data_IF_373176818928
#
_entry.id   IF_373176818928
#
_cell.length_a   1.000
_cell.length_b   1.000
_cell.length_c   1.000
_cell.angle_alpha   90.00
_cell.angle_beta   90.00
_cell.angle_gamma   90.00
#
_symmetry.space_group_name_H-M   'P 1'
#
loop_
_entity.id
_entity.type
_entity.pdbx_description
1 polymer ?
#
# COMPACT_ATOMS: atom_id res chain seq x y z
N UNK A 1 -50.23 -36.05 30.93
CA UNK A 1 -49.43 -34.78 30.83
C UNK A 1 -48.09 -35.18 29.92
N UNK A 2 -48.13 -34.66 28.65
CA UNK A 2 -46.91 -34.70 27.94
C UNK A 2 -45.79 -34.22 27.96
N UNK A 3 -44.56 -34.58 27.75
CA UNK A 3 -43.72 -34.16 27.07
C UNK A 3 -42.31 -34.91 26.13
N UNK A 4 -42.48 -34.98 25.59
CA UNK A 4 -41.74 -35.25 23.99
C UNK A 4 -40.27 -35.13 23.99
N UNK A 5 -39.37 -36.15 24.54
CA UNK A 5 -38.18 -35.99 24.16
C UNK A 5 -37.42 -35.34 22.82
N UNK A 6 -37.34 -34.34 22.33
CA UNK A 6 -36.54 -33.46 21.24
C UNK A 6 -35.16 -34.26 20.85
N UNK A 7 -34.75 -35.18 19.69
CA UNK A 7 -33.69 -35.72 19.54
C UNK A 7 -32.26 -34.79 19.37
N UNK A 8 -31.32 -34.73 20.05
CA UNK A 8 -30.47 -33.33 19.71
C UNK A 8 -29.76 -33.83 18.95
N UNK A 9 -30.05 -35.32 17.83
CA UNK A 9 -29.43 -35.33 16.75
C UNK A 9 -29.96 -34.37 15.46
N UNK A 10 -31.11 -34.05 15.55
CA UNK A 10 -31.94 -33.54 14.27
C UNK A 10 -31.50 -32.20 14.53
N UNK A 11 -30.61 -30.99 15.62
CA UNK A 11 -30.64 -29.99 15.55
C UNK A 11 -29.43 -29.65 15.26
N UNK A 12 -28.10 -30.29 15.65
CA UNK A 12 -27.04 -30.63 14.99
C UNK A 12 -26.64 -30.71 13.36
N UNK A 13 -27.56 -31.91 13.49
CA UNK A 13 -27.14 -32.16 11.38
C UNK A 13 -28.09 -30.81 10.67
N UNK A 14 -29.06 -30.38 11.36
CA UNK A 14 -29.76 -29.08 10.49
C UNK A 14 -28.58 -27.66 10.43
N UNK A 15 -28.15 -27.95 11.55
CA UNK A 15 -26.90 -26.63 11.67
C UNK A 15 -25.70 -26.92 10.71
N UNK A 16 -25.74 -28.00 10.64
CA UNK A 16 -24.14 -28.59 9.30
C UNK A 16 -25.15 -28.55 7.98
N UNK A 17 -25.69 -28.87 7.55
CA UNK A 17 -26.34 -28.78 6.21
C UNK A 17 -26.65 -27.26 6.22
N UNK A 18 -26.97 -26.73 7.35
CA UNK A 18 -27.46 -24.98 7.16
C UNK A 18 -26.00 -24.16 6.51
N UNK A 19 -24.69 -24.92 7.73
CA UNK A 19 -23.41 -23.94 7.14
C UNK A 19 -23.19 -24.37 5.92
N UNK A 20 -23.37 -25.81 5.51
CA UNK A 20 -22.86 -26.28 4.04
C UNK A 20 -23.58 -25.60 3.23
N UNK A 21 -24.76 -25.39 2.74
CA UNK A 21 -26.28 -24.55 2.21
C UNK A 21 -25.28 -23.21 2.21
N UNK A 22 -25.10 -22.80 3.50
CA UNK A 22 -24.65 -20.81 3.30
C UNK A 22 -23.60 -21.07 2.77
N UNK A 23 -22.83 -22.10 2.81
CA UNK A 23 -20.78 -21.54 2.30
C UNK A 23 -20.86 -22.40 1.19
N UNK A 24 -21.85 -23.21 0.51
CA UNK A 24 -22.18 -23.43 -0.98
C UNK A 24 -22.83 -21.84 -1.83
N UNK A 25 -23.74 -21.57 -1.04
CA UNK A 25 -24.77 -20.05 -1.98
C UNK A 25 -23.78 -19.10 -1.66
N UNK A 26 -22.72 -19.28 -0.65
CA UNK A 26 -21.95 -18.17 -0.55
C UNK A 26 -20.46 -18.20 -1.40
N UNK A 27 -20.23 -19.15 -2.25
CA UNK A 27 -18.85 -19.58 -2.78
C UNK A 27 -18.80 -18.44 -4.00
N UNK A 28 -19.74 -17.56 -4.28
CA UNK A 28 -19.62 -16.52 -5.25
C UNK A 28 -19.17 -15.45 -5.13
N UNK A 29 -19.30 -15.03 -3.85
CA UNK A 29 -18.60 -13.83 -3.19
C UNK A 29 -17.23 -13.79 -2.60
N UNK A 30 -16.56 -15.17 -2.29
CA UNK A 30 -15.17 -14.97 -1.88
C UNK A 30 -14.27 -15.41 -2.82
N UNK A 31 -14.01 -14.53 -4.34
CA UNK A 31 -13.02 -14.41 -4.95
C UNK A 31 -13.34 -13.52 -5.82
N UNK A 32 -12.96 -11.99 -5.30
CA UNK A 32 -12.89 -11.03 -6.62
C UNK A 32 -11.93 -11.77 -7.60
N UNK A 33 -12.31 -12.00 -8.58
CA UNK A 33 -11.34 -12.55 -9.63
C UNK A 33 -10.33 -10.89 -9.84
N UNK A 34 -8.98 -11.30 -9.43
CA UNK A 34 -8.02 -10.29 -9.40
C UNK A 34 -7.71 -10.07 -10.61
N UNK A 35 -8.29 -8.85 -11.54
CA UNK A 35 -7.86 -8.57 -12.75
C UNK A 35 -6.11 -8.52 -12.61
N UNK A 36 -6.26 -9.48 -13.93
CA UNK A 36 -4.26 -9.29 -14.52
C UNK A 36 -4.00 -7.71 -14.61
N UNK A 37 -3.27 -7.77 -14.59
CA UNK A 37 -2.06 -5.98 -14.48
C UNK A 37 -1.96 -5.82 -15.86
N UNK A 38 -2.11 -4.91 -16.01
CA UNK A 38 -1.79 -3.97 -17.36
C UNK A 38 -0.63 -3.59 -16.88
N UNK A 39 0.65 -3.79 -17.81
CA UNK A 39 2.26 -3.36 -17.41
C UNK A 39 1.96 -2.42 -18.56
N UNK A 40 2.64 -1.22 -17.92
CA UNK A 40 2.55 -0.20 -18.65
C UNK A 40 4.57 0.23 -18.64
N UNK A 41 4.77 -0.23 -19.87
CA UNK A 41 6.35 0.47 -20.26
C UNK A 41 6.70 1.88 -20.37
N UNK A 42 7.61 2.24 -20.39
CA UNK A 42 8.07 3.82 -21.51
C UNK A 42 7.31 4.97 -20.10
N UNK A 43 6.79 4.60 -18.76
CA UNK A 43 6.19 5.72 -17.98
C UNK A 43 7.33 6.51 -17.38
N UNK A 44 6.70 7.86 -17.22
CA UNK A 44 7.57 9.11 -16.96
C UNK A 44 6.67 9.92 -15.85
N UNK A 45 7.60 10.02 -14.66
CA UNK A 45 7.51 11.39 -13.80
C UNK A 45 6.88 12.89 -14.37
N UNK A 46 5.62 12.67 -13.53
CA UNK A 46 4.53 14.26 -14.36
C UNK A 46 5.52 15.07 -12.83
N UNK A 47 6.64 16.24 -12.87
CA UNK A 47 6.35 17.38 -12.60
C UNK A 47 4.83 17.82 -11.50
N UNK A 48 4.68 17.46 -10.16
CA UNK A 48 3.35 18.28 -10.12
C UNK A 48 3.75 18.40 -7.97
N UNK A 49 2.91 19.51 -7.52
CA UNK A 49 3.36 19.73 -6.42
C UNK A 49 2.70 18.84 -5.19
N UNK A 50 1.43 18.10 -5.64
CA UNK A 50 1.11 17.17 -5.26
C UNK A 50 1.72 15.73 -4.77
N UNK A 51 2.82 15.55 -5.53
CA UNK A 51 3.58 14.05 -5.44
C UNK A 51 3.75 14.07 -4.54
N UNK A 52 3.94 12.65 -3.76
CA UNK A 52 4.62 12.06 -2.62
C UNK A 52 5.90 11.40 -2.52
N UNK A 53 5.83 10.97 -1.61
CA UNK A 53 6.77 9.42 -1.31
C UNK A 53 6.21 8.43 -2.30
N UNK A 54 4.79 8.32 -1.68
CA UNK A 54 4.01 7.30 -2.44
C UNK A 54 3.21 6.95 -3.15
N UNK A 55 2.89 8.66 -3.72
CA UNK A 55 1.46 8.51 -4.94
C UNK A 55 2.48 9.65 -4.99
N UNK A 56 1.95 9.43 -6.82
CA UNK A 56 2.61 10.64 -7.53
C UNK A 56 1.73 10.42 -9.25
N UNK A 57 1.55 11.42 -9.95
CA UNK A 57 1.41 11.65 -11.53
C UNK A 57 2.50 11.12 -12.80
N UNK A 58 1.72 10.48 -13.14
CA UNK A 58 2.84 9.46 -14.35
C UNK A 58 2.14 9.51 -15.75
N UNK A 59 2.61 10.28 -16.51
CA UNK A 59 2.52 10.37 -17.99
C UNK A 59 2.69 8.64 -18.47
N UNK A 60 1.77 8.06 -18.82
CA UNK A 60 1.88 6.52 -18.96
C UNK A 60 1.47 6.84 -20.93
N UNK A 61 2.01 5.66 -21.51
CA UNK A 61 2.61 5.63 -22.72
C UNK A 61 1.29 5.60 -23.57
N UNK A 62 -0.08 6.00 -23.57
CA UNK A 62 -0.98 6.67 -24.46
C UNK A 62 -1.28 8.01 -24.51
N UNK A 63 -0.20 8.86 -23.28
CA UNK A 63 -0.40 9.93 -23.51
C UNK A 63 -1.11 10.53 -22.16
N UNK A 64 -1.87 9.80 -21.71
CA UNK A 64 -2.38 10.15 -20.18
C UNK A 64 -1.52 10.32 -19.34
N UNK A 65 -2.19 11.75 -18.30
CA UNK A 65 -1.30 11.89 -17.07
C UNK A 65 -2.63 11.21 -16.05
N UNK A 66 -1.68 10.02 -15.25
CA UNK A 66 -2.44 9.25 -13.83
C UNK A 66 -1.97 9.57 -12.88
N UNK A 67 -2.77 9.99 -11.56
CA UNK A 67 -1.97 9.73 -10.29
C UNK A 67 -2.43 8.42 -9.44
N UNK A 68 -0.86 7.43 -9.51
CA UNK A 68 -0.89 6.55 -8.85
C UNK A 68 -0.63 6.26 -7.52
N UNK A 69 -1.36 5.35 -6.78
CA UNK A 69 -0.66 5.21 -5.64
C UNK A 69 -0.02 3.79 -5.01
N UNK A 70 1.03 2.98 -4.59
CA UNK A 70 2.11 2.44 -4.49
C UNK A 70 0.87 1.28 -3.14
N UNK A 71 1.05 0.55 -3.50
CA UNK A 71 0.35 -0.56 -3.04
C UNK A 71 1.26 -0.80 -1.43
N UNK A 72 1.04 -1.33 -0.43
CA UNK A 72 1.61 -2.15 0.47
C UNK A 72 2.13 -0.85 1.52
N UNK A 73 2.40 0.65 0.70
CA UNK A 73 3.33 1.40 1.74
C UNK A 73 2.84 3.11 1.68
N UNK A 74 2.72 4.07 2.45
CA UNK A 74 2.65 5.12 3.19
C UNK A 74 3.65 5.79 3.37
N UNK A 75 4.37 6.59 2.82
CA UNK A 75 5.22 7.95 3.32
C UNK A 75 4.51 8.88 3.67
N UNK A 76 5.48 9.49 4.84
CA UNK A 76 4.66 10.35 5.84
C UNK A 76 3.99 11.98 5.16
N UNK A 77 3.37 12.50 5.47
CA UNK A 77 2.91 13.44 5.25
C UNK A 77 3.73 14.35 4.82
N UNK A 78 4.02 14.98 3.75
CA UNK A 78 5.59 16.41 3.68
C UNK A 78 4.72 17.43 3.99
N UNK A 79 4.25 17.81 5.19
CA UNK A 79 3.50 18.95 5.90
C UNK A 79 2.43 19.20 6.44
N UNK A 80 1.40 19.92 7.40
CA UNK A 80 0.69 20.34 8.04
C UNK A 80 -0.72 20.88 6.77
N UNK A 81 -1.92 20.02 6.52
CA UNK A 81 -2.46 21.23 5.78
C UNK A 81 -3.99 20.66 6.31
N UNK A 82 -4.84 22.07 6.25
CA UNK A 82 -5.60 22.47 6.61
C UNK A 82 -7.33 22.14 5.25
N UNK A 83 -7.81 21.48 5.53
CA UNK A 83 -8.37 21.46 4.68
C UNK A 83 -10.05 22.10 4.43
N UNK A 84 -11.13 22.37 3.29
CA UNK A 84 -12.01 23.74 3.47
C UNK A 84 -13.00 22.83 4.14
N UNK A 85 -13.39 22.18 4.67
CA UNK A 85 -14.43 21.48 5.66
C UNK A 85 -13.66 21.81 7.47
N UNK A 86 -12.78 22.42 7.44
CA UNK A 86 -11.74 22.55 8.56
C UNK A 86 -10.91 21.24 9.23
N UNK A 87 -11.01 20.24 8.80
CA UNK A 87 -10.10 19.23 9.16
C UNK A 87 -8.51 18.99 8.63
N UNK A 88 -7.76 18.87 9.30
CA UNK A 88 -6.34 18.88 9.20
C UNK A 88 -5.68 17.51 8.90
N UNK A 89 -4.94 17.27 8.71
CA UNK A 89 -4.02 15.86 9.08
C UNK A 89 -3.02 15.39 9.80
N UNK A 90 -3.36 16.30 11.17
CA UNK A 90 -2.02 16.47 12.03
C UNK A 90 -2.61 14.98 12.87
N UNK A 91 -3.20 14.11 13.01
CA UNK A 91 -3.51 13.44 13.61
C UNK A 91 -3.23 12.18 12.69
N UNK A 92 -3.03 12.30 11.56
CA UNK A 92 -2.03 11.14 10.47
C UNK A 92 -0.91 11.45 10.64
N UNK A 93 -0.43 12.85 10.56
CA UNK A 93 1.54 12.47 11.12
C UNK A 93 1.53 12.18 12.61
N UNK A 94 0.98 12.53 13.49
CA UNK A 94 1.12 11.19 15.11
C UNK A 94 1.12 10.26 14.61
N UNK A 95 0.10 9.51 13.81
CA UNK A 95 0.62 7.83 13.96
C UNK A 95 1.72 7.43 12.96
N UNK A 96 1.89 8.67 11.84
CA UNK A 96 3.20 8.51 10.81
C UNK A 96 4.17 8.31 11.93
N UNK A 97 4.59 9.23 12.80
CA UNK A 97 5.15 9.22 13.70
C UNK A 97 5.82 8.56 14.37
N UNK A 98 4.58 7.72 15.17
CA UNK A 98 4.46 7.00 16.36
C UNK A 98 5.11 5.62 15.22
N UNK A 99 4.78 5.70 13.93
CA UNK A 99 4.92 4.19 13.69
C UNK A 99 6.63 4.37 13.39
N UNK A 100 7.46 5.24 13.52
CA UNK A 100 8.89 5.67 13.15
C UNK A 100 9.68 5.62 14.44
N UNK A 101 8.97 5.08 15.59
CA UNK A 101 9.37 5.66 17.22
C UNK A 101 8.92 6.58 18.13
N UNK A 102 8.13 7.18 17.56
CA UNK A 102 7.65 8.63 18.80
C UNK A 102 8.13 9.50 18.30
N UNK A 103 8.60 9.80 16.69
CA UNK A 103 8.61 11.04 15.94
C UNK A 103 7.92 12.72 16.04
N UNK A 104 8.67 13.54 16.56
CA UNK A 104 7.47 14.59 16.60
C UNK A 104 7.15 15.31 15.50
N UNK A 105 6.34 16.12 15.52
CA UNK A 105 5.30 16.39 14.19
C UNK A 105 6.49 17.09 13.05
N UNK A 106 7.58 17.81 13.17
CA UNK A 106 8.62 18.77 12.86
C UNK A 106 9.02 17.54 11.65
N UNK A 107 9.72 16.22 12.68
CA UNK A 107 10.60 15.20 12.00
C UNK A 107 9.77 14.56 11.37
N UNK A 108 8.46 14.02 11.52
CA UNK A 108 7.21 13.60 10.63
C UNK A 108 7.55 14.39 9.19
N UNK A 109 7.01 15.26 9.49
CA UNK A 109 6.88 15.91 8.01
C UNK A 109 8.47 16.31 7.27
N UNK A 110 9.54 16.53 8.17
CA UNK A 110 10.72 16.57 7.43
C UNK A 110 10.90 14.94 6.48
N UNK A 111 10.55 13.84 6.66
CA UNK A 111 10.77 12.25 6.90
C UNK A 111 9.82 12.45 5.26
N UNK A 112 8.49 13.08 5.37
CA UNK A 112 7.68 13.01 4.21
C UNK A 112 8.57 13.38 3.25
N UNK A 113 8.85 14.70 3.28
CA UNK A 113 9.73 15.56 2.02
C UNK A 113 10.61 15.44 1.83
N UNK A 114 11.64 14.02 2.86
CA UNK A 114 12.64 13.59 2.14
C UNK A 114 12.56 12.35 1.01
N UNK A 115 10.93 11.48 1.98
CA UNK A 115 10.90 10.41 0.67
C UNK A 115 10.24 11.13 -0.79
N UNK A 116 9.60 12.12 -0.48
CA UNK A 116 9.10 12.99 -1.87
C UNK A 116 10.37 13.51 -2.65
N UNK A 117 11.30 13.60 -2.36
CA UNK A 117 12.58 13.92 -2.70
C UNK A 117 13.25 12.87 -3.57
N UNK A 118 13.37 12.14 -2.37
CA UNK A 118 14.17 10.21 -2.89
C UNK A 118 13.51 9.89 -4.02
N UNK A 119 11.79 10.01 -3.60
CA UNK A 119 11.29 9.24 -5.09
C UNK A 119 11.20 9.57 -5.95
N UNK A 120 10.88 11.31 -6.27
CA UNK A 120 10.82 12.27 -7.54
C UNK A 120 12.45 11.80 -8.07
N UNK A 121 13.52 11.65 -7.37
CA UNK A 121 14.50 11.17 -7.97
C UNK A 121 14.99 9.99 -8.61
N UNK A 122 14.40 9.23 -8.00
CA UNK A 122 14.13 7.64 -8.49
C UNK A 122 13.63 7.43 -9.87
N UNK A 123 12.27 8.19 -9.66
CA UNK A 123 11.74 8.21 -11.20
C UNK A 123 11.73 9.01 -12.14
N UNK A 124 12.51 10.24 -11.66
CA UNK A 124 13.20 11.31 -12.74
C UNK A 124 14.37 10.73 -13.50
N UNK A 125 15.37 9.91 -13.00
CA UNK A 125 16.49 10.01 -13.76
C UNK A 125 16.28 8.86 -14.82
N UNK A 126 15.28 8.19 -14.95
CA UNK A 126 14.56 7.14 -16.61
C UNK A 126 13.28 6.38 -16.32
N UNK A 127 13.37 6.11 -17.51
CA UNK A 127 11.87 5.26 -17.55
C UNK A 127 11.93 4.14 -16.81
N UNK A 128 10.48 4.30 -16.61
CA UNK A 128 9.94 3.54 -15.38
C UNK A 128 8.74 2.59 -15.48
N UNK A 129 8.38 1.09 -15.14
CA UNK A 129 7.47 -0.05 -15.79
C UNK A 129 6.16 0.04 -14.45
N UNK A 130 5.12 0.58 -14.55
CA UNK A 130 3.85 0.83 -14.04
C UNK A 130 3.20 -0.89 -14.23
N UNK A 131 2.62 -1.07 -13.27
CA UNK A 131 1.69 -2.58 -12.88
C UNK A 131 0.52 -2.14 -12.50
N UNK A 132 -0.47 -1.90 -13.23
CA UNK A 132 -2.02 -1.32 -12.28
C UNK A 132 -3.13 -2.60 -13.27
N UNK A 133 -4.22 -2.21 -11.99
CA UNK A 133 -5.52 -2.76 -12.02
C UNK A 133 -6.49 -2.16 -12.42
N UNK A 134 -5.96 -0.95 -12.71
CA UNK A 134 -6.99 0.47 -12.53
C UNK A 134 -8.01 0.16 -10.87
N UNK A 135 -7.51 -0.08 -9.95
CA UNK A 135 -8.17 -0.34 -8.95
C UNK A 135 -8.22 1.24 -8.27
N UNK A 136 -9.71 2.15 -7.71
CA UNK A 136 -9.29 2.97 -7.43
C UNK A 136 -9.55 3.24 -5.68
N UNK A 137 -8.02 4.43 -5.37
CA UNK A 137 -7.79 4.25 -4.25
C UNK A 137 -8.76 5.09 -3.20
N UNK A 138 -9.81 4.05 -2.37
CA UNK A 138 -10.82 4.74 -1.43
C UNK A 138 -11.71 5.14 -2.34
N UNK A 139 -11.99 4.80 -3.47
CA UNK A 139 -13.18 6.02 -4.44
C UNK A 139 -12.69 7.25 -5.36
N UNK A 140 -11.26 7.51 -4.77
CA UNK A 140 -10.95 8.78 -5.94
C UNK A 140 -10.13 8.40 -6.80
N UNK A 141 -9.94 9.43 -7.76
CA UNK A 141 -9.43 9.48 -8.87
C UNK A 141 -8.05 8.65 -9.23
N UNK A 142 -7.50 8.32 -7.79
CA UNK A 142 -6.03 7.77 -8.03
C UNK A 142 -6.41 6.31 -8.05
N UNK A 143 -5.35 5.73 -8.50
CA UNK A 143 -5.26 4.08 -9.18
C UNK A 143 -4.04 3.51 -8.17
N UNK A 144 -4.61 2.22 -7.68
CA UNK A 144 -3.60 1.60 -7.15
C UNK A 144 -2.25 0.98 -7.85
N UNK A 145 -1.29 0.83 -7.70
CA UNK A 145 -0.22 0.35 -8.56
C UNK A 145 0.62 -0.24 -8.14
N UNK A 146 1.79 -0.98 -8.48
CA UNK A 146 3.09 -1.48 -8.24
C UNK A 146 4.27 -0.59 -9.49
N UNK A 147 5.74 -0.14 -9.01
CA UNK A 147 6.42 0.01 -9.75
C UNK A 147 7.46 -0.16 -10.21
N UNK A 148 8.22 -1.01 -11.27
CA UNK A 148 9.56 -1.43 -11.12
C UNK A 148 10.49 -0.39 -12.00
N UNK A 149 11.49 -0.47 -11.47
CA UNK A 149 12.75 0.36 -12.05
C UNK A 149 13.64 0.05 -12.14
N UNK A 150 15.20 0.20 -12.74
CA UNK A 150 16.36 -0.18 -12.55
C UNK A 150 17.06 0.59 -11.57
N UNK A 151 17.32 -0.05 -10.31
CA UNK A 151 18.57 0.64 -9.59
C UNK A 151 19.27 -0.43 -8.89
N UNK A 152 20.88 -0.16 -9.03
CA UNK A 152 22.06 -0.59 -8.86
C UNK A 152 21.96 -2.00 -9.76
N UNK A 153 22.04 -1.53 -11.25
CA UNK A 153 21.96 -2.46 -12.25
C UNK A 153 21.32 -3.26 -11.93
N UNK A 154 19.81 -3.55 -11.51
CA UNK A 154 18.79 -4.85 -11.47
C UNK A 154 17.31 -4.05 -11.57
N UNK A 155 15.83 -4.91 -11.60
CA UNK A 155 14.95 -4.25 -11.29
C UNK A 155 14.56 -4.20 -9.73
N UNK A 156 14.46 -3.09 -9.52
CA UNK A 156 13.57 -3.27 -8.29
C UNK A 156 12.00 -2.28 -8.34
N UNK A 157 11.36 -3.17 -7.17
CA UNK A 157 9.63 -2.52 -6.54
C UNK A 157 10.09 -1.04 -6.03
N UNK A 158 9.57 -0.35 -6.27
CA UNK A 158 9.54 1.29 -5.32
C UNK A 158 9.28 1.09 -4.00
N UNK A 159 8.15 -0.35 -3.63
CA UNK A 159 7.38 0.10 -2.85
C UNK A 159 8.79 -0.94 -1.56
N UNK A 160 9.08 -1.49 -2.19
CA UNK A 160 10.52 -2.20 -0.95
C UNK A 160 11.69 -1.17 -1.17
N UNK A 161 12.11 -0.24 -1.76
CA UNK A 161 13.22 0.46 -1.91
C UNK A 161 12.65 1.44 -0.63
N UNK A 162 11.63 1.94 -0.71
CA UNK A 162 11.02 2.87 0.41
C UNK A 162 11.39 2.60 1.59
N UNK A 163 10.51 1.10 1.92
CA UNK A 163 10.78 0.39 2.95
C UNK A 163 13.01 0.08 3.82
N UNK A 164 13.29 0.20 2.55
CA UNK A 164 14.34 -0.29 2.72
C UNK A 164 15.52 1.05 3.20
N UNK A 165 14.85 2.10 2.48
CA UNK A 165 15.43 3.42 3.13
C UNK A 165 14.84 4.26 4.69
N UNK A 166 13.81 3.18 4.59
CA UNK A 166 12.91 3.46 6.07
C UNK A 166 12.52 5.02 5.86
N UNK A 167 11.63 5.46 4.55
CA UNK A 167 10.91 6.52 3.89
C UNK A 167 9.80 5.90 3.75
N UNK A 168 8.85 5.17 4.03
CA UNK A 168 7.35 4.67 4.05
C UNK A 168 7.35 3.91 5.24
N UNK A 169 6.04 3.18 5.90
CA UNK A 169 5.65 2.59 6.54
C UNK A 169 4.88 1.88 6.20
N UNK A 170 4.43 0.16 6.44
CA UNK A 170 3.93 -0.70 5.82
C UNK A 170 2.97 -0.63 6.21
N UNK A 171 2.10 0.28 5.28
CA UNK A 171 0.05 0.46 6.36
C UNK A 171 -1.00 0.05 4.87
N UNK A 172 -0.93 0.46 3.11
CA UNK A 172 -1.66 0.07 2.41
C UNK A 172 -2.48 -0.77 2.38
N UNK A 173 -3.00 -0.84 1.19
CA UNK A 173 -3.64 -1.96 0.66
C UNK A 173 -2.62 -2.88 0.48
N UNK A 174 -2.50 -4.35 0.67
CA UNK A 174 -1.45 -5.01 -0.08
C UNK A 174 -1.93 -5.72 -1.80
N UNK A 175 -1.35 -6.59 -2.55
CA UNK A 175 -1.66 -7.38 -3.46
C UNK A 175 -0.85 -8.21 -4.03
N UNK A 176 -1.26 -9.50 -4.71
CA UNK A 176 -0.65 -10.07 -5.21
C UNK A 176 0.67 -9.16 -6.24
N UNK A 177 1.85 -9.62 -6.25
CA UNK A 177 2.80 -9.29 -7.02
C UNK A 177 2.62 -9.16 -8.63
N UNK A 178 2.92 -8.47 -9.59
CA UNK A 178 2.74 -8.77 -10.76
C UNK A 178 3.63 -10.69 -11.30
N UNK A 179 4.66 -10.42 -10.22
CA UNK A 179 5.30 -11.80 -10.55
C UNK A 179 5.09 -13.02 -9.80
N UNK A 180 3.71 -13.24 -9.68
CA UNK A 180 2.96 -13.69 -8.70
C UNK A 180 3.35 -14.66 -7.57
N UNK A 181 4.46 -13.05 -6.57
CA UNK A 181 4.55 -12.94 -5.03
C UNK A 181 3.36 -12.98 -4.34
N UNK A 182 2.73 -14.25 -3.20
CA UNK A 182 1.96 -13.86 -2.65
C UNK A 182 1.84 -12.86 -1.71
N UNK A 183 0.23 -12.34 -1.51
CA UNK A 183 0.60 -11.00 -0.52
C UNK A 183 1.21 -11.37 1.05
N UNK A 184 1.03 -12.36 1.46
CA UNK A 184 2.12 -12.60 2.78
C UNK A 184 3.64 -12.78 2.58
N UNK A 185 3.58 -13.78 1.29
CA UNK A 185 5.36 -13.05 1.09
C UNK A 185 5.70 -12.17 1.26
N UNK A 186 5.13 -11.21 0.23
CA UNK A 186 5.30 -9.76 -0.48
C UNK A 186 5.33 -9.11 1.80
N UNK A 187 4.88 -9.45 2.28
CA UNK A 187 4.49 -8.50 3.80
C UNK A 187 5.87 -8.98 4.57
N UNK A 188 5.96 -10.49 4.51
CA UNK A 188 7.17 -10.88 5.46
C UNK A 188 8.59 -10.23 4.77
N UNK A 189 8.83 -9.90 3.25
CA UNK A 189 9.96 -9.08 2.71
C UNK A 189 9.93 -7.81 2.85
N UNK A 190 8.90 -7.40 3.27
CA UNK A 190 9.02 -6.11 3.72
C UNK A 190 8.99 -5.69 5.37
N UNK A 191 8.42 -6.27 6.10
CA UNK A 191 9.07 -6.25 7.21
C UNK A 191 10.24 -6.94 7.51
N UNK A 192 11.18 -7.98 6.79
CA UNK A 192 12.66 -8.05 6.99
C UNK A 192 13.34 -6.96 6.36
N UNK A 193 13.33 -5.80 5.20
CA UNK A 193 13.59 -4.43 4.88
C UNK A 193 13.61 -3.68 5.79
N UNK A 194 12.73 -3.95 6.58
CA UNK A 194 12.31 -2.47 7.84
C UNK A 194 12.83 -3.12 8.59
N UNK A 195 13.18 -4.73 9.45
CA UNK A 195 13.88 -4.77 10.43
C UNK A 195 15.49 -4.43 9.76
N UNK A 196 16.45 -4.01 8.72
CA UNK A 196 17.13 -3.63 8.01
C UNK A 196 17.45 -2.45 8.36
N UNK A 197 16.10 -1.64 7.72
CA UNK A 197 16.45 -0.13 8.03
C UNK A 197 16.32 0.38 9.60
N UNK A 198 16.08 -0.37 10.21
CA UNK A 198 15.92 0.07 11.82
C UNK A 198 17.38 -0.42 12.36
N UNK A 199 17.92 -1.26 12.25
CA UNK A 199 19.28 -1.80 12.32
C UNK A 199 20.52 -0.77 12.06
N UNK A 200 19.80 -0.27 11.12
CA UNK A 200 21.03 0.66 10.09
C UNK A 200 20.82 2.07 10.47
N UNK A 201 19.77 2.31 11.34
CA UNK A 201 19.49 4.07 11.27
C UNK A 201 18.65 4.65 10.08
N UNK A 202 18.19 3.69 9.11
CA UNK A 202 18.24 4.65 7.73
C UNK A 202 16.27 5.44 8.23
N UNK A 203 16.68 6.61 7.30
CA UNK A 203 15.47 7.38 7.27
C UNK A 203 14.67 7.32 8.82
N UNK A 204 13.50 7.15 9.00
CA UNK A 204 12.69 7.79 10.24
C UNK A 204 13.54 7.14 11.31
N UNK A 205 13.48 5.61 10.69
CA UNK A 205 14.49 5.01 12.23
C UNK A 205 16.17 5.08 12.81
N UNK A 206 16.43 6.12 11.76
CA UNK A 206 17.42 6.78 12.37
C UNK A 206 17.36 8.66 12.89
N UNK A 207 15.60 8.87 13.11
CA UNK A 207 15.59 9.86 13.73
C UNK A 207 14.80 9.65 15.07
N UNK A 208 14.59 8.59 15.18
CA UNK A 208 14.21 7.91 16.99
C UNK A 208 15.31 8.28 17.95
N UNK A 209 15.08 8.87 19.12
CA UNK A 209 15.91 8.71 20.12
C UNK A 209 15.37 7.80 20.90
#
# INVERSE_FOLDING_TARGET
>A
MKRRGKSIGTAILALIVGAVMWWLDHRGELAEEQKEYERLADCRLVPDRGNDGDSFHVKVPDGRTVEFRLYYVDAPESGVRTYRDGNDNRARIRHQGDYFGGLGQMETTGLGEEAKKWTTRMLGDRGFTVYTRWKPVFGGPRCYAFVELEHEGRKRWLHELLVEEGLARIYTEGAKLPNGTNPGAQKDRLNSLQLQAKRRGRGGWGLAE
#
